data_IF_952894771181
#
_entry.id   IF_952894771181
#
_cell.length_a   1.000
_cell.length_b   1.000
_cell.length_c   1.000
_cell.angle_alpha   90.00
_cell.angle_beta   90.00
_cell.angle_gamma   90.00
#
_symmetry.space_group_name_H-M   'P 1'
#
loop_
_entity.id
_entity.type
_entity.pdbx_description
1 polymer ?
#
# COMPACT_ATOMS: atom_id res chain seq x y z
N UNK A 1 5.42 -18.80 -20.01
CA UNK A 1 5.20 -17.79 -19.78
C UNK A 1 6.11 -17.86 -18.51
N UNK A 2 6.57 -16.62 -18.29
CA UNK A 2 7.63 -16.32 -17.05
C UNK A 2 6.99 -16.69 -15.97
N UNK A 3 7.81 -17.58 -14.77
CA UNK A 3 7.29 -17.30 -13.72
C UNK A 3 8.26 -16.32 -12.49
N UNK A 4 7.57 -15.65 -11.89
CA UNK A 4 8.47 -14.65 -11.03
C UNK A 4 7.99 -15.32 -9.72
N UNK A 5 9.35 -14.82 -8.66
CA UNK A 5 8.82 -14.83 -6.93
C UNK A 5 8.08 -13.60 -6.48
N UNK A 6 7.42 -13.36 -5.41
CA UNK A 6 6.91 -12.46 -4.82
C UNK A 6 8.03 -11.37 -4.76
N UNK A 7 9.18 -11.64 -4.31
CA UNK A 7 10.00 -10.99 -4.23
C UNK A 7 10.56 -9.49 -5.70
N UNK A 8 10.27 -10.89 -6.74
CA UNK A 8 10.74 -10.18 -7.93
C UNK A 8 9.34 -9.21 -8.30
N UNK A 9 8.48 -9.49 -8.20
CA UNK A 9 7.41 -9.03 -8.32
C UNK A 9 6.95 -7.97 -7.56
N UNK A 10 7.43 -7.66 -6.43
CA UNK A 10 7.25 -6.41 -5.49
C UNK A 10 8.51 -5.64 -5.87
N UNK A 11 9.76 -6.18 -6.36
CA UNK A 11 10.76 -5.31 -6.74
C UNK A 11 10.63 -4.56 -8.28
N UNK A 12 9.78 -5.69 -8.94
CA UNK A 12 9.61 -4.78 -10.63
C UNK A 12 8.82 -3.58 -10.19
N UNK A 13 7.08 -3.72 -9.48
CA UNK A 13 6.28 -3.05 -9.01
C UNK A 13 6.80 -1.38 -8.88
N UNK A 14 7.58 -1.61 -7.85
CA UNK A 14 8.55 -0.67 -7.07
C UNK A 14 9.39 0.39 -8.34
N UNK A 15 10.20 -0.48 -8.76
CA UNK A 15 11.30 0.41 -9.87
C UNK A 15 10.48 0.91 -10.97
N UNK A 16 9.24 0.12 -11.41
CA UNK A 16 8.50 0.48 -12.57
C UNK A 16 8.06 2.08 -12.62
N UNK A 17 7.02 2.19 -11.25
CA UNK A 17 6.61 3.67 -10.43
C UNK A 17 7.87 4.84 -10.27
N UNK A 18 8.73 4.13 -9.89
CA UNK A 18 10.35 5.01 -9.06
C UNK A 18 10.57 5.57 -10.73
N UNK A 19 10.76 4.82 -11.40
CA UNK A 19 10.93 5.33 -13.41
C UNK A 19 10.05 6.21 -13.77
N UNK A 20 8.39 6.39 -13.11
CA UNK A 20 7.43 7.33 -13.58
C UNK A 20 7.62 8.55 -12.46
N UNK A 21 8.70 8.76 -12.06
CA UNK A 21 9.20 9.68 -10.90
C UNK A 21 8.23 9.29 -9.73
N UNK A 22 7.47 8.24 -9.25
CA UNK A 22 7.12 8.46 -8.33
C UNK A 22 8.48 8.15 -6.76
N UNK A 23 8.16 8.26 -5.55
CA UNK A 23 9.11 8.16 -4.43
C UNK A 23 8.45 6.96 -4.29
N UNK A 24 9.66 5.84 -3.94
CA UNK A 24 9.36 4.38 -3.51
C UNK A 24 9.35 4.85 -1.65
N UNK A 25 8.17 4.83 -0.57
CA UNK A 25 8.62 4.71 0.62
C UNK A 25 8.26 3.39 1.04
N UNK A 26 9.37 3.19 2.19
CA UNK A 26 8.81 2.02 3.40
C UNK A 26 7.54 1.91 3.71
N UNK A 27 7.02 0.26 3.51
CA UNK A 27 5.69 0.47 4.46
C UNK A 27 5.91 0.72 5.81
N UNK A 28 5.04 1.00 5.85
CA UNK A 28 3.96 1.99 7.31
C UNK A 28 3.96 0.59 8.47
N UNK A 29 3.79 1.37 9.77
CA UNK A 29 3.61 -0.03 10.53
C UNK A 29 1.87 -0.30 10.67
N UNK A 30 1.87 -1.55 11.16
CA UNK A 30 0.98 -1.94 11.14
C UNK A 30 -0.01 -1.81 11.69
N UNK A 31 0.49 -1.26 13.35
CA UNK A 31 -0.62 -0.44 14.16
C UNK A 31 -0.43 1.38 13.74
N UNK A 32 -1.34 1.71 13.54
CA UNK A 32 -1.91 3.01 12.91
C UNK A 32 -1.36 4.33 13.53
N UNK A 33 -0.39 5.03 13.32
CA UNK A 33 -0.14 6.76 14.03
C UNK A 33 -1.05 7.10 13.85
N UNK A 34 -1.72 8.39 15.35
CA UNK A 34 -2.43 9.45 15.18
C UNK A 34 -3.84 8.80 14.74
N UNK A 35 -4.30 7.68 14.45
CA UNK A 35 -5.61 7.43 13.94
C UNK A 35 -6.29 6.63 14.45
N UNK A 36 -7.46 7.11 15.28
CA UNK A 36 -7.86 6.61 15.99
C UNK A 36 -9.53 5.97 15.68
N UNK A 37 -9.63 6.16 14.08
CA UNK A 37 -10.62 5.16 13.82
C UNK A 37 -10.21 4.49 12.82
N UNK A 38 -8.85 3.85 12.86
CA UNK A 38 -8.43 2.50 12.28
C UNK A 38 -7.51 1.43 13.50
N UNK A 39 -8.12 0.14 13.61
CA UNK A 39 -7.37 -1.08 15.01
C UNK A 39 -6.18 -1.18 13.86
N UNK A 40 -6.15 -1.44 12.40
CA UNK A 40 -4.93 -2.43 11.54
C UNK A 40 -5.14 -1.28 10.32
N UNK A 41 -3.59 -1.18 10.03
CA UNK A 41 -3.51 -0.85 8.81
C UNK A 41 -3.71 -2.25 7.71
N UNK A 42 -4.77 -1.78 6.41
CA UNK A 42 -5.61 -2.76 5.74
C UNK A 42 -5.07 -2.12 4.67
N UNK A 43 -4.59 -1.42 4.27
CA UNK A 43 -4.45 -0.69 2.75
C UNK A 43 -3.08 -0.09 2.75
N UNK A 44 -2.83 0.01 1.48
CA UNK A 44 -1.60 0.85 1.31
C UNK A 44 -2.00 2.39 1.35
N UNK A 45 -3.05 2.73 1.30
CA UNK A 45 -3.65 4.44 1.34
C UNK A 45 -4.12 4.93 2.64
N UNK A 46 -4.44 3.80 3.68
CA UNK A 46 -4.56 4.57 4.89
C UNK A 46 -3.77 5.04 5.64
N UNK A 47 -2.29 4.90 5.33
CA UNK A 47 -1.00 5.89 6.34
C UNK A 47 -1.12 6.58 5.36
N UNK A 48 -1.40 7.26 4.20
CA UNK A 48 -1.75 8.17 3.33
C UNK A 48 -2.69 9.36 3.25
N UNK A 49 -3.31 8.95 4.50
CA UNK A 49 -4.73 9.57 4.09
C UNK A 49 -4.27 11.46 4.55
N UNK A 50 -3.27 11.62 5.97
CA UNK A 50 -2.96 13.45 5.92
C UNK A 50 -2.77 13.64 4.44
N UNK A 51 -2.25 13.35 3.15
CA UNK A 51 -1.41 13.78 2.47
C UNK A 51 -3.07 14.05 1.34
N UNK A 52 -3.88 12.86 1.21
CA UNK A 52 -4.97 13.12 0.35
C UNK A 52 -6.03 14.25 0.99
N UNK A 53 -5.98 14.40 2.46
CA UNK A 53 -6.50 15.20 3.07
C UNK A 53 -6.18 16.55 2.63
N UNK A 54 -4.87 16.98 2.74
CA UNK A 54 -4.47 18.39 2.59
C UNK A 54 -3.83 18.82 3.69
N UNK A 55 -4.18 17.76 4.76
CA UNK A 55 -3.76 17.95 6.52
C UNK A 55 -2.03 17.79 6.75
N UNK A 56 -1.17 17.40 6.20
CA UNK A 56 -0.05 17.12 5.54
C UNK A 56 0.97 17.51 4.37
N UNK A 57 2.08 18.29 3.69
CA UNK A 57 2.52 18.18 2.55
C UNK A 57 2.87 17.44 2.20
N UNK A 58 2.75 16.02 1.09
CA UNK A 58 3.29 14.67 0.92
C UNK A 58 5.15 15.11 0.47
N UNK A 59 5.96 13.98 0.77
CA UNK A 59 7.40 14.24 0.44
C UNK A 59 7.67 14.63 -1.00
N UNK A 60 6.44 14.05 -1.59
CA UNK A 60 6.54 13.95 -3.43
C UNK A 60 5.70 13.91 -3.15
N UNK A 61 4.53 14.26 -4.62
CA UNK A 61 3.49 14.59 -5.23
C UNK A 61 3.26 13.37 -5.80
N UNK A 62 3.85 12.54 -5.84
CA UNK A 62 3.65 10.63 -6.57
C UNK A 62 4.45 10.05 -5.58
N UNK A 63 3.84 8.62 -5.00
CA UNK A 63 4.66 7.97 -3.98
C UNK A 63 3.93 6.47 -4.23
N UNK A 64 5.20 5.45 -4.04
CA UNK A 64 4.95 4.09 -4.42
C UNK A 64 5.27 3.55 -3.42
N UNK A 65 4.83 2.51 -3.21
CA UNK A 65 4.58 1.66 -1.93
C UNK A 65 4.37 -0.08 -1.83
N UNK A 66 5.20 -1.08 -1.25
CA UNK A 66 4.33 -2.32 -0.81
C UNK A 66 4.18 -2.27 0.27
N UNK A 67 2.91 -1.86 0.69
CA UNK A 67 2.31 -1.84 2.18
C UNK A 67 1.82 -3.21 3.03
N UNK A 68 2.67 -3.36 3.95
CA UNK A 68 2.17 -4.73 5.05
C UNK A 68 0.85 -4.30 5.28
N UNK A 69 -0.48 -5.30 4.87
CA UNK A 69 -1.45 -5.07 5.62
C UNK A 69 -2.36 -6.12 5.99
N UNK A 70 -3.36 -5.75 7.02
CA UNK A 70 -4.12 -6.72 7.43
C UNK A 70 -5.47 -6.47 7.67
N UNK A 71 -6.41 -7.72 7.34
CA UNK A 71 -7.91 -7.85 6.91
C UNK A 71 -8.49 -8.30 7.92
N UNK A 72 -8.73 -8.21 9.06
CA UNK A 72 -9.76 -9.23 9.90
C UNK A 72 -10.91 -9.81 9.58
N UNK A 73 -11.63 -8.82 8.33
CA UNK A 73 -13.23 -9.02 8.00
C UNK A 73 -12.89 -10.47 7.01
N UNK A 74 -11.63 -10.88 6.76
CA UNK A 74 -11.76 -11.41 5.55
C UNK A 74 -10.88 -13.12 6.37
N UNK A 75 -11.21 -13.30 7.62
CA UNK A 75 -11.08 -14.49 8.82
C UNK A 75 -11.51 -15.00 8.57
N UNK A 76 -12.60 -15.06 8.21
CA UNK A 76 -13.81 -16.51 8.01
C UNK A 76 -13.50 -17.18 6.53
N UNK A 77 -13.18 -16.58 5.51
CA UNK A 77 -12.75 -16.52 4.16
C UNK A 77 -11.48 -17.79 4.31
N UNK A 78 -10.56 -17.39 5.40
CA UNK A 78 -9.12 -17.78 4.81
C UNK A 78 -9.09 -19.06 5.42
N UNK A 79 -8.43 -20.00 4.27
CA UNK A 79 -8.37 -21.12 4.28
C UNK A 79 -9.76 -22.19 3.47
N UNK A 80 -10.89 -21.09 3.09
CA UNK A 80 -11.97 -21.54 2.82
C UNK A 80 -12.22 -21.56 0.83
N UNK A 81 -11.24 -20.52 1.21
CA UNK A 81 -10.78 -20.07 -0.70
C UNK A 81 -9.52 -19.44 -0.88
N UNK A 82 -9.24 -19.56 -2.20
CA UNK A 82 -8.03 -19.05 -2.58
C UNK A 82 -7.43 -17.90 -2.82
N UNK A 83 -8.24 -16.67 -2.13
CA UNK A 83 -7.53 -15.55 -2.60
C UNK A 83 -7.79 -14.91 -1.56
N UNK A 84 -8.15 -15.32 -0.32
CA UNK A 84 -8.30 -14.39 1.12
C UNK A 84 -7.07 -14.57 2.01
N UNK A 85 -6.90 -13.37 2.33
CA UNK A 85 -5.42 -13.60 3.45
C UNK A 85 -5.64 -12.98 4.57
N UNK A 86 -5.18 -13.16 5.85
CA UNK A 86 -5.58 -12.19 6.72
C UNK A 86 -4.40 -10.97 6.90
N UNK A 87 -3.08 -11.39 6.42
CA UNK A 87 -1.91 -10.56 6.19
C UNK A 87 -1.58 -10.77 4.89
N UNK A 88 -1.72 -9.51 4.00
CA UNK A 88 -0.89 -9.61 2.94
C UNK A 88 -0.10 -8.14 2.52
N UNK A 89 0.42 -7.91 1.24
CA UNK A 89 1.16 -6.88 1.04
C UNK A 89 0.14 -6.16 -0.44
N UNK A 90 -0.16 -5.00 -0.43
CA UNK A 90 -0.49 -4.28 -0.92
C UNK A 90 0.45 -3.60 -1.51
N UNK A 91 0.40 -2.94 -3.15
CA UNK A 91 1.31 -2.29 -3.80
C UNK A 91 0.47 -1.37 -4.62
N UNK A 92 1.16 -0.36 -4.19
CA UNK A 92 0.37 1.04 -4.64
C UNK A 92 1.01 1.67 -5.14
N UNK A 93 0.44 2.87 -6.19
CA UNK A 93 1.25 3.92 -6.79
C UNK A 93 0.14 4.97 -6.44
N UNK A 94 0.39 5.90 -5.80
CA UNK A 94 -0.17 7.55 -5.04
C UNK A 94 0.06 8.73 -5.58
N UNK A 95 -0.79 9.46 -6.51
CA UNK A 95 -1.10 10.56 -6.77
C UNK A 95 -1.43 11.37 -5.69
N UNK A 96 -0.78 12.73 -5.43
CA UNK A 96 -1.25 13.70 -4.51
C UNK A 96 -1.42 15.28 -5.30
N UNK A 97 -2.61 15.23 -5.80
CA UNK A 97 -3.31 16.31 -7.14
C UNK A 97 -2.00 16.58 -8.03
N UNK A 98 -1.20 15.51 -8.56
CA UNK A 98 -0.88 15.30 -9.88
C UNK A 98 -1.54 14.68 -11.06
N UNK A 99 -1.11 13.36 -11.40
CA UNK A 99 -1.85 12.73 -12.27
C UNK A 99 -3.06 12.60 -12.06
N UNK A 100 -3.90 12.31 -12.69
CA UNK A 100 -6.09 11.74 -12.81
C UNK A 100 -5.91 10.74 -13.86
N UNK A 101 -7.56 10.54 -13.80
CA UNK A 101 -7.83 9.46 -15.14
C UNK A 101 -7.63 10.56 -16.33
#
# INVERSE_FOLDING_TARGET
MKKYGVNELRSMFLKFFESKGHLVMKSFSLVPHNDNSLLIINSGMAPLKPYFTGQEIPPRRRVTTCQKCIRTGDLENVGKTARHGTFFEMLGNFSFGDYFK
#
